data_IF_575864059853
#
_entry.id   IF_575864059853
#
_cell.length_a   1.000
_cell.length_b   1.000
_cell.length_c   1.000
_cell.angle_alpha   90.00
_cell.angle_beta   90.00
_cell.angle_gamma   90.00
#
_symmetry.space_group_name_H-M   'P 1'
#
loop_
_entity.id
_entity.type
_entity.pdbx_description
1 polymer ?
#
# COMPACT_ATOMS: atom_id res chain seq x y z
N UNK A 1 23.56 5.44 19.20
CA UNK A 1 22.20 4.88 18.44
C UNK A 1 22.52 4.41 17.02
N UNK A 2 22.49 3.22 16.67
CA UNK A 2 22.86 2.78 15.46
C UNK A 2 21.99 3.06 14.34
N UNK A 3 21.88 4.07 13.73
CA UNK A 3 21.08 4.35 12.27
C UNK A 3 20.08 3.02 11.91
N UNK A 4 19.31 2.94 11.96
CA UNK A 4 18.13 1.78 11.43
C UNK A 4 18.43 1.52 10.18
N UNK A 5 19.50 0.86 9.63
CA UNK A 5 19.13 0.88 8.11
C UNK A 5 18.76 1.51 7.15
N UNK A 6 18.43 1.93 6.53
CA UNK A 6 17.67 2.60 5.72
C UNK A 6 16.62 1.61 4.77
N UNK A 7 16.22 0.54 5.12
CA UNK A 7 15.34 -0.41 3.97
C UNK A 7 14.68 0.48 2.87
N UNK A 8 15.24 0.11 1.87
CA UNK A 8 13.87 0.57 0.61
C UNK A 8 12.56 0.43 0.98
N UNK A 9 11.32 1.19 0.72
CA UNK A 9 10.46 0.96 0.77
C UNK A 9 10.18 -0.56 0.11
N UNK A 10 9.43 -1.67 0.72
CA UNK A 10 9.46 -2.72 0.02
C UNK A 10 8.53 -3.18 -0.91
N UNK A 11 8.05 -2.06 -1.77
CA UNK A 11 6.91 -1.91 -2.81
C UNK A 11 7.50 -1.02 -3.83
N UNK A 12 7.34 -1.19 -4.89
CA UNK A 12 7.68 -0.34 -6.03
C UNK A 12 6.21 -0.56 -7.03
N UNK A 13 6.70 0.91 -8.05
CA UNK A 13 5.35 0.77 -8.91
C UNK A 13 5.54 -0.39 -9.92
N UNK A 14 3.85 -0.76 -10.31
CA UNK A 14 3.97 -2.06 -11.27
C UNK A 14 4.15 -3.45 -10.24
N UNK A 15 4.05 -3.16 -9.09
CA UNK A 15 4.18 -4.75 -8.07
C UNK A 15 2.20 -4.50 -8.07
N UNK A 16 1.98 -6.07 -7.82
CA UNK A 16 1.04 -6.55 -7.82
C UNK A 16 0.54 -6.62 -6.19
N UNK A 17 -0.61 -6.28 -5.81
CA UNK A 17 -0.54 -6.05 -4.39
C UNK A 17 -1.79 -6.62 -3.24
N UNK A 18 -2.06 -6.70 -2.31
CA UNK A 18 -3.24 -7.04 -1.83
C UNK A 18 -3.37 -6.50 -0.52
N UNK A 19 -4.28 -5.61 0.41
CA UNK A 19 -4.43 -5.46 1.42
C UNK A 19 -5.94 -5.13 1.78
N UNK A 20 -5.62 -4.11 2.84
CA UNK A 20 -6.71 -3.41 3.26
C UNK A 20 -6.85 -1.47 2.76
N UNK A 21 -7.85 -1.44 2.56
CA UNK A 21 -8.01 0.18 2.08
C UNK A 21 -7.83 1.23 3.34
N UNK A 22 -7.19 2.17 3.09
CA UNK A 22 -7.17 3.05 4.04
C UNK A 22 -8.28 4.14 4.23
N UNK A 23 -8.74 4.19 5.53
CA UNK A 23 -9.92 5.59 5.65
C UNK A 23 -9.37 6.61 6.35
N UNK A 24 -9.20 7.56 5.92
CA UNK A 24 -8.79 8.44 7.37
C UNK A 24 -9.95 8.81 8.13
N UNK A 25 -9.10 8.88 9.44
CA UNK A 25 -9.71 8.76 11.08
C UNK A 25 -11.38 9.26 10.59
N UNK A 26 -11.04 11.14 9.94
CA UNK A 26 -12.28 11.94 9.96
C UNK A 26 -13.69 11.23 9.06
N UNK A 27 -13.17 10.36 7.94
CA UNK A 27 -14.38 9.49 7.33
C UNK A 27 -14.50 8.43 7.71
N UNK A 28 -14.20 7.63 8.80
CA UNK A 28 -14.25 6.37 9.38
C UNK A 28 -15.71 6.43 10.03
N UNK A 29 -16.14 7.64 10.04
CA UNK A 29 -17.75 7.14 10.28
C UNK A 29 -18.67 7.23 9.38
N UNK A 30 -18.20 7.31 8.32
CA UNK A 30 -18.92 7.03 6.62
C UNK A 30 -18.47 6.45 5.79
N UNK A 31 -17.29 6.03 5.63
CA UNK A 31 -16.59 5.04 4.65
C UNK A 31 -15.93 3.90 6.03
N UNK A 32 -15.80 2.48 5.23
CA UNK A 32 -15.44 1.74 6.02
C UNK A 32 -13.77 0.80 5.21
N UNK A 33 -12.55 0.29 5.55
CA UNK A 33 -11.76 -0.31 4.77
C UNK A 33 -12.18 -1.33 4.11
N UNK A 34 -11.85 -1.46 3.25
CA UNK A 34 -11.91 -2.65 2.15
C UNK A 34 -11.06 -3.39 1.75
N UNK A 35 -11.43 -4.57 1.61
CA UNK A 35 -10.13 -5.66 1.26
C UNK A 35 -9.94 -4.71 -0.39
N UNK A 36 -9.02 -5.08 -1.17
CA UNK A 36 -8.50 -4.97 -2.37
C UNK A 36 -7.36 -5.97 -2.66
N UNK A 37 -7.28 -5.65 -4.63
CA UNK A 37 -6.11 -6.55 -4.87
C UNK A 37 -6.02 -5.31 -6.34
N UNK A 38 -4.71 -5.44 -6.21
CA UNK A 38 -4.53 -4.09 -7.49
C UNK A 38 -2.98 -3.43 -7.66
N UNK A 39 -2.89 -3.02 -8.51
CA UNK A 39 -1.28 -2.49 -8.60
C UNK A 39 -0.36 -1.14 -8.29
N UNK A 40 0.47 -0.78 -7.65
CA UNK A 40 0.93 -0.08 -7.16
C UNK A 40 1.10 0.91 -8.51
N UNK A 41 0.68 2.23 -8.00
CA UNK A 41 0.71 3.10 -9.24
C UNK A 41 1.56 4.23 -8.80
N UNK A 42 1.97 4.52 -6.76
CA UNK A 42 2.27 5.16 -6.19
C UNK A 42 3.03 4.68 -5.06
N UNK A 43 4.50 5.19 -4.36
CA UNK A 43 4.83 5.04 -3.11
C UNK A 43 5.19 6.02 -2.14
N UNK A 44 4.82 6.16 -1.40
CA UNK A 44 4.96 7.99 -0.73
C UNK A 44 4.04 8.12 0.64
N UNK A 45 5.07 8.80 1.37
CA UNK A 45 4.86 9.20 2.54
C UNK A 45 3.60 10.43 2.83
N UNK A 46 2.57 11.04 1.64
CA UNK A 46 1.81 12.05 1.87
C UNK A 46 2.61 13.50 2.59
N UNK A 47 3.63 13.14 3.58
CA UNK A 47 4.14 14.95 4.32
C UNK A 47 6.21 13.76 4.09
N UNK A 48 6.57 15.14 3.92
CA UNK A 48 8.24 14.84 4.44
C UNK A 48 8.38 14.54 5.58
N UNK A 49 9.22 13.57 5.96
CA UNK A 49 9.90 13.18 7.45
C UNK A 49 8.76 11.71 7.77
N UNK A 50 8.10 11.72 7.68
CA UNK A 50 7.12 10.50 7.96
C UNK A 50 7.99 9.18 8.24
N UNK A 51 7.53 8.24 9.51
CA UNK A 51 8.26 6.94 9.42
C UNK A 51 7.91 5.98 7.66
N UNK A 52 8.68 5.19 7.67
CA UNK A 52 8.53 4.24 6.42
C UNK A 52 6.85 3.26 6.73
N UNK A 53 7.02 3.16 7.78
CA UNK A 53 6.11 1.76 8.33
C UNK A 53 4.31 3.06 8.29
N UNK A 54 4.42 4.01 8.21
CA UNK A 54 2.92 4.84 7.80
C UNK A 54 3.30 5.56 6.43
N UNK A 55 3.85 4.96 5.50
CA UNK A 55 3.80 5.84 4.37
C UNK A 55 2.61 5.18 3.96
N UNK A 56 2.26 6.02 2.65
CA UNK A 56 1.21 5.21 1.99
C UNK A 56 1.71 4.49 1.07
N UNK A 57 0.57 3.56 -0.02
CA UNK A 57 0.52 3.07 -1.81
C UNK A 57 -0.74 3.93 -2.16
N UNK A 58 -0.52 4.19 -3.14
CA UNK A 58 -1.76 3.95 -3.85
C UNK A 58 -1.87 3.04 -5.38
N UNK A 59 -3.17 2.22 -5.17
CA UNK A 59 -2.99 1.21 -6.23
C UNK A 59 -3.99 1.16 -6.78
N UNK A 60 -3.81 1.28 -7.99
CA UNK A 60 -5.34 0.69 -9.57
C UNK A 60 -5.37 -0.23 -8.63
N UNK A 61 -7.04 -0.33 -9.10
CA UNK A 61 -7.58 -1.57 -9.28
C UNK A 61 -8.15 -2.15 -10.37
N UNK A 62 -8.49 -3.41 -10.19
CA UNK A 62 -9.29 -4.07 -11.95
C UNK A 62 -9.71 -2.88 -12.40
N UNK A 63 -11.02 -2.05 -11.46
CA UNK A 63 -12.58 -1.32 -12.04
C UNK A 63 -11.54 0.09 -12.80
N UNK A 64 -10.21 0.27 -12.70
CA UNK A 64 -9.35 1.84 -12.82
C UNK A 64 -9.67 2.63 -11.64
N UNK A 65 -10.31 2.24 -10.30
CA UNK A 65 -10.43 2.81 -9.08
C UNK A 65 -9.28 2.84 -8.82
N UNK A 66 -8.72 4.00 -8.38
CA UNK A 66 -7.49 4.19 -7.34
C UNK A 66 -8.26 4.16 -5.94
N UNK A 67 -7.28 3.38 -5.14
CA UNK A 67 -7.47 3.17 -3.76
C UNK A 67 -6.29 3.35 -2.60
N UNK A 68 -6.03 4.47 -1.80
CA UNK A 68 -4.93 4.42 -0.56
C UNK A 68 -4.95 3.18 0.23
N UNK A 69 -3.80 2.87 0.62
CA UNK A 69 -3.55 1.98 1.48
C UNK A 69 -2.25 2.26 2.49
N UNK A 70 -2.08 1.67 4.00
CA UNK A 70 -0.51 1.60 4.06
C UNK A 70 -0.07 0.61 4.30
N UNK A 71 1.68 0.71 3.86
CA UNK A 71 3.07 -0.01 3.27
C UNK A 71 2.37 -1.50 4.49
N UNK A 72 1.67 -1.01 6.25
CA UNK A 72 2.19 -2.35 6.85
C UNK A 72 0.66 -3.27 7.04
N UNK A 73 -0.36 -2.39 6.17
CA UNK A 73 -1.38 -3.10 5.84
C UNK A 73 -1.54 -3.54 4.86
N UNK A 74 -0.64 -4.13 4.07
CA UNK A 74 -0.59 -4.42 1.99
C UNK A 74 0.63 -5.84 2.09
N UNK A 75 0.51 -6.27 1.56
CA UNK A 75 1.28 -7.64 1.23
C UNK A 75 1.46 -8.11 -0.58
N UNK A 76 2.38 -8.47 -1.30
CA UNK A 76 3.13 -8.34 -2.68
C UNK A 76 1.80 -9.59 -2.29
N UNK A 77 1.38 -9.85 -3.97
CA UNK A 77 0.77 -11.16 -4.40
C UNK A 77 2.04 -11.70 -5.41
N UNK A 78 2.12 -13.01 -4.23
CA UNK A 78 3.09 -13.75 -5.25
C UNK A 78 2.50 -13.73 -6.50
N UNK A 79 3.34 -13.87 -7.76
CA UNK A 79 3.10 -14.61 -8.59
C UNK A 79 2.55 -15.95 -8.38
N UNK A 80 1.73 -16.33 -8.67
CA UNK A 80 1.48 -18.15 -8.97
C UNK A 80 2.30 -18.70 -9.75
N UNK A 81 3.03 -19.50 -9.07
CA UNK A 81 4.57 -19.79 -10.29
C UNK A 81 3.70 -20.89 -10.21
N UNK A 82 3.24 -20.88 -11.94
CA UNK A 82 2.24 -21.10 -13.22
C UNK A 82 2.26 -22.86 -12.39
N UNK A 83 1.43 -23.22 -12.58
CA UNK A 83 0.70 -24.93 -12.53
C UNK A 83 2.08 -25.26 -14.39
N UNK A 84 3.03 -26.02 -13.94
CA UNK A 84 3.46 -26.50 -15.40
C UNK A 84 2.82 -27.86 -15.42
#
# INVERSE_FOLDING_TARGET
>A
MPAKQSARPPFKVGDQVHGTSYVAPDRVHCERPEPFVGTVVQVGAGYAGVDRERAYLWVCLADGTECRALIRDTALVEPTAGAS
#
